data_IF_242639605521
#
_entry.id   IF_242639605521
#
_cell.length_a   1.000
_cell.length_b   1.000
_cell.length_c   1.000
_cell.angle_alpha   90.00
_cell.angle_beta   90.00
_cell.angle_gamma   90.00
#
_symmetry.space_group_name_H-M   'P 1'
#
loop_
_entity.id
_entity.type
_entity.pdbx_description
1 polymer ?
#
# COMPACT_ATOMS: atom_id res chain seq x y z
N UNK A 1 23.62 -22.35 -34.35
CA UNK A 1 23.68 -20.65 -34.58
C UNK A 1 22.74 -19.67 -34.26
N UNK A 2 21.81 -20.31 -34.92
CA UNK A 2 20.45 -19.12 -35.16
C UNK A 2 19.34 -19.61 -34.61
N UNK A 3 19.73 -20.91 -33.53
CA UNK A 3 18.43 -21.27 -32.71
C UNK A 3 18.95 -20.85 -31.17
N UNK A 4 20.18 -20.78 -30.73
CA UNK A 4 20.30 -20.14 -29.87
C UNK A 4 20.11 -18.90 -29.45
N UNK A 5 20.42 -17.77 -30.28
CA UNK A 5 20.28 -16.80 -30.33
C UNK A 5 18.50 -16.52 -30.46
N UNK A 6 17.87 -16.99 -31.28
CA UNK A 6 16.67 -16.88 -31.49
C UNK A 6 15.43 -17.25 -29.77
N UNK A 7 16.54 -18.33 -29.18
CA UNK A 7 15.99 -18.67 -27.84
C UNK A 7 16.58 -17.37 -26.78
N UNK A 8 17.99 -17.02 -26.76
CA UNK A 8 17.97 -15.54 -26.15
C UNK A 8 17.56 -14.74 -25.92
N UNK A 9 16.85 -14.47 -27.63
CA UNK A 9 15.80 -13.17 -28.00
C UNK A 9 14.44 -13.52 -27.22
N UNK A 10 14.22 -14.43 -27.47
CA UNK A 10 12.74 -14.89 -26.57
C UNK A 10 12.77 -14.87 -25.26
N UNK A 11 13.87 -15.16 -24.49
CA UNK A 11 14.19 -15.12 -23.06
C UNK A 11 14.41 -13.98 -22.50
N UNK A 12 14.79 -12.99 -23.01
CA UNK A 12 14.89 -11.44 -23.13
C UNK A 12 13.86 -10.87 -22.73
N UNK A 13 12.84 -10.73 -23.86
CA UNK A 13 11.39 -10.62 -24.33
C UNK A 13 10.94 -10.88 -23.37
N UNK A 14 10.56 -12.29 -22.58
CA UNK A 14 9.76 -12.98 -21.57
C UNK A 14 10.23 -11.85 -20.08
N UNK A 15 11.49 -11.55 -20.15
CA UNK A 15 12.13 -10.86 -18.47
C UNK A 15 10.95 -9.28 -18.86
N UNK A 16 11.43 -8.65 -20.45
CA UNK A 16 11.49 -7.46 -20.26
C UNK A 16 9.61 -7.17 -20.23
N UNK A 17 8.80 -8.50 -20.57
CA UNK A 17 7.20 -8.58 -20.27
C UNK A 17 6.84 -8.66 -18.64
N UNK A 18 7.43 -9.36 -18.27
CA UNK A 18 7.28 -9.77 -16.98
C UNK A 18 7.98 -8.41 -15.91
N UNK A 19 9.12 -7.81 -16.15
CA UNK A 19 9.67 -6.23 -15.29
C UNK A 19 8.30 -5.59 -15.89
N UNK A 20 7.43 -5.38 -16.75
CA UNK A 20 6.57 -4.41 -17.19
C UNK A 20 5.30 -4.57 -16.19
N UNK A 21 4.64 -5.89 -15.97
CA UNK A 21 3.85 -6.53 -15.47
C UNK A 21 4.39 -6.77 -14.06
N UNK A 22 5.23 -6.27 -13.48
CA UNK A 22 5.62 -6.36 -11.87
C UNK A 22 5.84 -5.77 -10.89
N UNK A 23 5.38 -4.24 -11.21
CA UNK A 23 5.47 -3.07 -10.20
C UNK A 23 4.27 -3.75 -9.84
N UNK A 24 4.09 -4.39 -8.63
CA UNK A 24 2.92 -4.07 -7.93
C UNK A 24 3.40 -3.08 -6.63
N UNK A 25 2.67 -2.25 -6.44
CA UNK A 25 1.93 -1.47 -5.34
C UNK A 25 1.07 -1.93 -4.40
N UNK A 26 2.10 -2.21 -2.67
CA UNK A 26 1.12 -2.87 -1.39
C UNK A 26 0.65 -1.57 -1.07
N UNK A 27 -0.22 -1.32 -0.50
CA UNK A 27 -0.76 0.00 0.52
C UNK A 27 -1.42 -0.98 1.44
N UNK A 28 -1.10 -0.55 2.73
CA UNK A 28 -1.37 -0.95 3.77
C UNK A 28 -2.53 0.02 4.57
N UNK A 29 -3.52 -0.27 4.71
CA UNK A 29 -4.60 0.75 5.77
C UNK A 29 -4.76 0.14 7.01
N UNK A 30 -4.61 0.75 8.11
CA UNK A 30 -4.54 0.27 9.17
C UNK A 30 -5.43 1.22 9.56
N UNK A 31 -6.56 0.60 11.23
CA UNK A 31 -6.76 1.46 12.32
C UNK A 31 -7.91 1.22 12.45
N UNK A 32 -9.29 2.11 12.57
CA UNK A 32 -10.35 2.25 13.40
C UNK A 32 -11.46 0.78 12.81
N UNK A 33 -11.64 0.17 14.13
CA UNK A 33 -12.82 -1.17 13.53
C UNK A 33 -14.02 -0.92 13.34
N UNK A 34 -14.63 0.37 13.52
CA UNK A 34 -15.43 1.22 12.67
C UNK A 34 -15.25 1.14 11.41
N UNK A 35 -14.04 2.04 11.46
CA UNK A 35 -14.14 1.92 9.60
C UNK A 35 -13.76 0.94 8.65
N UNK A 36 -12.90 -0.17 9.12
CA UNK A 36 -12.49 -1.16 8.46
C UNK A 36 -13.40 -1.94 7.19
N UNK A 37 -14.34 -1.94 7.79
CA UNK A 37 -15.27 -2.58 6.91
C UNK A 37 -15.64 -1.71 5.19
N UNK A 38 -15.60 -0.55 5.58
CA UNK A 38 -15.46 0.37 4.53
C UNK A 38 -14.75 0.36 3.61
N UNK A 39 -13.45 0.52 4.92
CA UNK A 39 -11.67 0.47 3.87
C UNK A 39 -12.19 -0.82 2.96
N UNK A 40 -12.43 -2.30 3.72
CA UNK A 40 -11.95 -3.54 2.63
C UNK A 40 -12.91 -3.23 1.30
N UNK A 41 -14.20 -2.80 1.97
CA UNK A 41 -14.70 -2.50 0.29
C UNK A 41 -14.25 -1.04 -0.35
N UNK A 42 -14.00 -0.39 -0.35
CA UNK A 42 -13.44 0.54 -0.92
C UNK A 42 -11.81 0.23 -1.54
N UNK A 43 -11.08 -0.88 -0.92
CA UNK A 43 -9.80 -1.82 -1.33
C UNK A 43 -10.66 -2.33 -1.92
N UNK A 44 -11.40 -2.90 -2.33
CA UNK A 44 -11.48 -3.87 -3.35
C UNK A 44 -12.14 -3.40 -4.63
N UNK A 45 -12.67 -2.35 -4.56
CA UNK A 45 -13.26 -1.80 -5.72
C UNK A 45 -12.16 -1.16 -6.42
N UNK A 46 -11.68 -0.39 -5.27
CA UNK A 46 -9.94 0.23 -6.45
C UNK A 46 -9.00 -0.97 -6.84
N UNK A 47 -8.82 -2.17 -6.38
CA UNK A 47 -8.02 -3.31 -6.89
C UNK A 47 -8.39 -3.87 -7.99
N UNK A 48 -10.27 -3.76 -8.29
CA UNK A 48 -10.58 -4.07 -9.26
C UNK A 48 -10.41 -3.89 -10.47
N UNK A 49 -10.08 -1.89 -10.34
CA UNK A 49 -10.30 -1.07 -11.29
C UNK A 49 -8.23 -0.50 -11.34
N UNK A 50 -7.56 -1.32 -10.55
CA UNK A 50 -6.18 -1.02 -10.84
C UNK A 50 -5.39 -1.98 -10.37
N UNK A 51 -5.14 -3.28 -11.69
CA UNK A 51 -4.79 -5.03 -11.12
C UNK A 51 -3.39 -4.93 -10.40
N UNK A 52 -2.72 -3.66 -10.59
CA UNK A 52 -1.37 -3.81 -10.03
C UNK A 52 -0.91 -3.61 -8.57
N UNK A 53 -2.41 -2.88 -7.94
CA UNK A 53 -2.09 -2.82 -6.68
C UNK A 53 -2.58 -3.51 -5.54
N UNK A 54 -2.05 -3.91 -4.67
CA UNK A 54 -2.58 -4.60 -3.77
C UNK A 54 -2.57 -3.73 -2.30
N UNK A 55 -3.67 -4.13 -1.65
CA UNK A 55 -4.35 -3.21 -0.57
C UNK A 55 -4.70 -4.52 0.88
N UNK A 56 -3.86 -3.82 1.74
CA UNK A 56 -4.77 -4.65 2.81
C UNK A 56 -4.97 -3.83 3.78
N UNK A 57 -5.99 -4.47 4.28
CA UNK A 57 -6.91 -3.58 5.30
C UNK A 57 -6.99 -4.39 6.66
N UNK A 58 -6.50 -3.89 7.80
CA UNK A 58 -6.35 -4.21 9.21
C UNK A 58 -7.08 -3.33 10.22
N UNK A 59 -7.56 -3.83 11.20
CA UNK A 59 -8.10 -3.11 12.38
C UNK A 59 -7.30 -3.04 13.34
N UNK A 60 -7.50 -2.66 14.79
CA UNK A 60 -7.04 -2.82 15.73
C UNK A 60 -6.95 -1.78 16.57
N UNK A 61 -8.06 -0.42 15.90
CA UNK A 61 -8.19 0.91 16.50
C UNK A 61 -7.71 2.14 15.86
N UNK A 62 -8.35 2.97 15.94
CA UNK A 62 -7.65 4.56 14.99
C UNK A 62 -6.89 4.68 15.85
N UNK A 63 -6.43 4.58 17.49
CA UNK A 63 -4.80 4.70 17.98
C UNK A 63 -3.86 3.62 16.87
N UNK A 64 -4.04 2.30 16.86
CA UNK A 64 -3.45 1.63 16.69
C UNK A 64 -3.05 2.31 14.97
N UNK A 65 -3.80 2.67 14.00
CA UNK A 65 -3.66 3.11 12.83
C UNK A 65 -2.70 4.35 13.27
N UNK A 66 -2.66 5.60 13.82
CA UNK A 66 -1.90 6.70 13.94
C UNK A 66 -0.88 6.08 14.13
N UNK A 67 -1.06 5.63 15.22
CA UNK A 67 0.99 4.95 15.64
C UNK A 67 1.84 4.31 14.69
N UNK A 68 0.71 2.87 13.80
CA UNK A 68 1.12 2.69 12.46
C UNK A 68 1.75 3.55 11.69
N UNK A 69 1.20 4.55 11.52
CA UNK A 69 1.31 5.82 10.61
C UNK A 69 2.71 6.18 11.14
N UNK A 70 2.82 6.98 12.34
CA UNK A 70 3.59 7.79 12.61
C UNK A 70 5.12 7.01 12.96
N UNK A 71 4.97 5.27 12.57
CA UNK A 71 6.18 4.70 12.77
C UNK A 71 6.43 4.12 11.29
N UNK A 72 5.31 4.51 10.60
CA UNK A 72 6.16 4.33 8.65
C UNK A 72 5.50 2.50 8.73
N UNK A 73 4.86 2.09 9.11
CA UNK A 73 3.86 1.10 8.70
C UNK A 73 2.99 0.26 8.01
N UNK A 74 2.42 1.67 8.06
CA UNK A 74 1.31 1.88 7.64
C UNK A 74 0.98 2.93 6.20
N UNK A 75 0.54 2.78 4.96
CA UNK A 75 0.94 4.17 4.29
C UNK A 75 -0.68 5.03 4.56
N UNK A 76 -2.32 4.20 5.03
CA UNK A 76 -3.05 5.07 5.23
C UNK A 76 -3.38 5.00 6.66
N UNK A 77 -3.52 5.66 7.75
CA UNK A 77 -4.28 5.25 8.58
C UNK A 77 -5.68 5.35 8.98
N UNK A 78 -6.64 4.83 9.20
CA UNK A 78 -7.91 4.83 9.87
C UNK A 78 -8.30 5.21 10.68
N UNK A 79 -9.11 6.32 10.78
CA UNK A 79 -9.59 6.97 12.20
C UNK A 79 -10.88 7.36 12.24
N UNK A 80 -11.46 7.40 13.09
CA UNK A 80 -12.73 7.14 13.72
C UNK A 80 -13.09 8.53 14.73
N UNK A 81 -11.89 9.48 14.82
CA UNK A 81 -12.11 10.25 15.51
C UNK A 81 -10.65 11.52 14.75
N UNK A 82 -10.70 12.63 15.43
CA UNK A 82 -9.51 13.33 14.81
C UNK A 82 -8.42 13.52 15.60
N UNK A 83 -6.97 13.14 14.96
CA UNK A 83 -5.81 13.20 15.42
C UNK A 83 -5.24 14.27 16.26
N UNK A 84 -4.76 14.23 17.59
CA UNK A 84 -4.35 14.55 18.59
C UNK A 84 -3.37 15.31 18.35
N UNK A 85 -3.17 16.90 18.74
CA UNK A 85 -1.98 17.36 18.43
C UNK A 85 -0.66 16.85 18.69
N UNK A 86 -0.49 15.95 19.71
CA UNK A 86 0.92 15.35 19.88
C UNK A 86 0.84 14.10 18.96
N UNK A 87 0.29 13.39 18.55
CA UNK A 87 0.02 12.87 16.86
C UNK A 87 0.49 13.30 15.69
N UNK A 88 -0.17 14.79 15.31
CA UNK A 88 0.48 15.02 14.39
C UNK A 88 1.57 15.74 14.72
N UNK A 89 2.19 16.48 15.43
CA UNK A 89 3.58 16.24 15.86
C UNK A 89 4.34 14.99 15.81
N UNK A 90 4.03 14.00 16.19
CA UNK A 90 5.31 13.18 15.77
C UNK A 90 5.03 12.06 14.49
N UNK A 91 4.03 12.56 13.39
CA UNK A 91 4.16 12.40 12.28
C UNK A 91 4.61 13.52 11.76
N UNK A 92 4.60 14.86 12.09
CA UNK A 92 5.69 15.71 11.16
C UNK A 92 7.05 15.48 11.72
N UNK A 93 7.68 15.35 13.19
CA UNK A 93 8.89 15.09 13.54
C UNK A 93 9.38 13.44 12.76
N UNK A 94 8.58 12.45 12.59
CA UNK A 94 9.45 11.56 12.01
C UNK A 94 8.80 11.03 10.30
N UNK A 95 8.30 11.56 10.02
CA UNK A 95 7.90 11.55 8.33
C UNK A 95 8.35 12.98 7.39
N UNK A 96 8.52 14.19 8.01
CA UNK A 96 8.53 15.01 7.49
C UNK A 96 7.68 16.23 6.72
N UNK A 97 6.44 15.25 7.16
CA UNK A 97 5.09 16.00 6.45
C UNK A 97 4.35 16.11 7.81
N UNK A 98 3.28 16.74 6.78
CA UNK A 98 1.75 16.74 7.85
C UNK A 98 0.88 16.02 7.75
N UNK A 99 0.27 15.45 8.36
CA UNK A 99 -0.94 13.94 8.44
C UNK A 99 -2.19 14.81 7.88
#
# INVERSE_FOLDING_TARGET
>A
MKSTVLMLALFVLCAAVAALNGQQRNITLKGSDTIVILGQRWAEVYMGKNPGVTIQVTGGGSGTGIAALINGTTEIAESSRPMKDKEKEEVKAKRGKEA
#
